data_IF_236758316176
#
_entry.id   IF_236758316176
#
_cell.length_a   1.000
_cell.length_b   1.000
_cell.length_c   1.000
_cell.angle_alpha   90.00
_cell.angle_beta   90.00
_cell.angle_gamma   90.00
#
_symmetry.space_group_name_H-M   'P 1'
#
loop_
_entity.id
_entity.type
_entity.pdbx_description
1 polymer ?
#
# COMPACT_ATOMS: atom_id res chain seq x y z
N UNK A 1 -6.74 -15.07 50.87
CA UNK A 1 -6.25 -14.29 49.80
C UNK A 1 -5.48 -15.12 48.75
N UNK A 2 -4.84 -16.62 48.73
CA UNK A 2 -4.42 -16.91 47.87
C UNK A 2 -5.15 -17.63 46.65
N UNK A 3 -6.59 -18.40 47.16
CA UNK A 3 -7.29 -18.73 46.28
C UNK A 3 -7.98 -17.99 45.50
N UNK A 4 -8.02 -16.42 45.54
CA UNK A 4 -8.90 -15.62 44.85
C UNK A 4 -8.47 -15.28 43.47
N UNK A 5 -6.65 -15.13 43.77
CA UNK A 5 -5.80 -15.41 42.18
C UNK A 5 -5.94 -16.14 41.58
N UNK A 6 -5.80 -17.32 41.96
CA UNK A 6 -5.89 -18.71 41.18
C UNK A 6 -7.23 -18.62 40.36
N UNK A 7 -8.64 -18.81 40.82
CA UNK A 7 -9.26 -18.54 40.48
C UNK A 7 -9.76 -17.18 38.93
N UNK A 8 -9.45 -16.08 39.47
CA UNK A 8 -9.15 -14.89 38.46
C UNK A 8 -8.37 -15.41 37.72
N UNK A 9 -7.45 -15.85 37.46
CA UNK A 9 -6.02 -16.84 36.49
C UNK A 9 -7.21 -17.89 35.62
N UNK A 10 -7.43 -18.66 36.25
CA UNK A 10 -8.66 -20.03 35.60
C UNK A 10 -9.72 -19.13 34.69
N UNK A 11 -10.43 -17.95 35.31
CA UNK A 11 -11.26 -17.59 34.37
C UNK A 11 -10.76 -17.14 33.51
N UNK A 12 -9.73 -16.18 33.07
CA UNK A 12 -9.04 -15.41 32.33
C UNK A 12 -8.86 -16.77 31.04
N UNK A 13 -8.13 -17.77 31.15
CA UNK A 13 -8.24 -19.20 30.94
C UNK A 13 -9.29 -19.69 29.83
N UNK A 14 -10.14 -19.40 30.63
CA UNK A 14 -11.09 -19.99 30.72
C UNK A 14 -12.77 -19.24 29.26
N UNK A 15 -11.88 -18.20 28.88
CA UNK A 15 -12.47 -17.15 27.56
C UNK A 15 -12.01 -17.80 26.68
N UNK A 16 -12.95 -18.94 26.20
CA UNK A 16 -12.70 -19.53 24.83
C UNK A 16 -13.40 -18.47 23.73
N UNK A 17 -12.50 -17.26 23.43
CA UNK A 17 -12.72 -16.72 22.85
C UNK A 17 -13.21 -17.71 21.15
N UNK A 18 -14.53 -17.99 20.97
CA UNK A 18 -14.93 -18.45 19.72
C UNK A 18 -14.23 -17.60 18.61
N UNK A 19 -12.73 -17.68 18.27
CA UNK A 19 -12.17 -17.19 17.23
C UNK A 19 -12.87 -17.61 15.95
N UNK A 20 -13.51 -16.35 15.11
CA UNK A 20 -13.61 -16.89 14.19
C UNK A 20 -12.66 -16.89 13.25
N UNK A 21 -12.63 -16.96 11.72
CA UNK A 21 -11.81 -17.07 10.65
C UNK A 21 -12.13 -15.76 10.27
N UNK A 22 -11.38 -15.21 9.14
CA UNK A 22 -11.34 -13.57 8.60
C UNK A 22 -12.94 -13.56 7.92
N UNK A 23 -13.84 -12.78 9.11
CA UNK A 23 -14.95 -12.87 8.35
C UNK A 23 -15.44 -12.12 7.55
N UNK A 24 -15.67 -12.30 5.98
CA UNK A 24 -15.92 -11.54 5.42
C UNK A 24 -17.30 -11.66 5.11
N UNK A 25 -17.99 -10.19 4.70
CA UNK A 25 -19.47 -9.99 4.63
C UNK A 25 -20.00 -11.02 3.74
N UNK A 26 -19.75 -11.08 2.71
CA UNK A 26 -20.06 -12.39 1.46
C UNK A 26 -18.67 -13.39 1.18
N UNK A 27 -19.31 -14.41 0.84
CA UNK A 27 -18.28 -15.48 0.29
C UNK A 27 -18.49 -15.17 -1.21
N UNK A 28 -17.00 -14.78 -1.38
CA UNK A 28 -16.82 -14.26 -2.94
C UNK A 28 -16.42 -15.38 -4.01
N UNK A 29 -17.56 -15.99 -4.17
CA UNK A 29 -17.69 -16.65 -5.53
C UNK A 29 -17.50 -15.90 -7.06
N UNK A 30 -15.77 -16.59 -7.48
CA UNK A 30 -15.80 -16.17 -8.67
C UNK A 30 -15.74 -14.75 -9.08
N UNK A 31 -15.78 -13.73 -8.64
CA UNK A 31 -15.69 -12.56 -9.06
C UNK A 31 -14.73 -11.97 -9.48
N UNK A 32 -14.34 -11.07 -10.63
CA UNK A 32 -13.51 -10.19 -11.13
C UNK A 32 -13.35 -9.03 -10.01
N UNK A 33 -12.14 -8.10 -9.97
CA UNK A 33 -12.22 -6.93 -9.65
C UNK A 33 -13.31 -6.09 -9.68
N UNK A 34 -13.85 -6.17 -10.63
CA UNK A 34 -15.39 -5.50 -11.22
C UNK A 34 -16.16 -5.69 -10.75
N UNK A 35 -16.26 -6.79 -9.84
CA UNK A 35 -17.53 -7.35 -9.03
C UNK A 35 -17.63 -7.32 -7.67
N UNK A 36 -15.94 -6.99 -7.54
CA UNK A 36 -16.03 -6.50 -5.85
C UNK A 36 -16.48 -5.37 -5.69
N UNK A 37 -16.13 -4.38 -6.65
CA UNK A 37 -16.18 -2.70 -6.87
C UNK A 37 -17.84 -2.96 -7.03
N UNK A 38 -18.49 -3.75 -7.72
CA UNK A 38 -19.83 -3.88 -7.77
C UNK A 38 -20.61 -4.01 -6.31
N UNK A 39 -20.41 -5.41 -6.01
CA UNK A 39 -20.83 -5.34 -4.28
C UNK A 39 -20.86 -4.23 -3.50
N UNK A 40 -19.54 -3.12 -3.62
CA UNK A 40 -19.31 -2.25 -2.94
C UNK A 40 -20.39 -0.76 -3.02
N UNK A 41 -20.85 -0.77 -4.11
CA UNK A 41 -21.72 0.10 -5.25
C UNK A 41 -23.13 -0.37 -4.62
N UNK A 42 -23.47 -1.67 -4.19
CA UNK A 42 -24.47 -2.28 -3.55
C UNK A 42 -24.58 -1.85 -2.01
N UNK A 43 -23.60 -1.90 -1.50
CA UNK A 43 -23.22 -2.04 -0.07
C UNK A 43 -23.42 -3.31 0.61
N UNK A 44 -22.98 -4.30 -0.23
CA UNK A 44 -22.76 -5.60 0.59
C UNK A 44 -21.35 -6.09 0.81
N UNK A 45 -20.72 -5.35 0.87
CA UNK A 45 -19.19 -5.22 1.53
C UNK A 45 -18.58 -4.08 2.15
N UNK A 46 -18.24 -3.61 2.74
CA UNK A 46 -17.45 -2.45 3.43
C UNK A 46 -16.39 -2.15 2.26
N UNK A 47 -15.69 -1.18 2.95
CA UNK A 47 -14.58 -0.08 1.95
C UNK A 47 -13.57 -1.11 2.44
N UNK A 48 -13.20 -1.99 4.01
CA UNK A 48 -12.02 -2.61 4.11
C UNK A 48 -12.38 -3.93 3.82
N UNK A 49 -13.48 -4.80 3.42
CA UNK A 49 -13.19 -5.67 2.65
C UNK A 49 -12.98 -5.96 1.23
N UNK A 50 -13.36 -4.95 0.81
CA UNK A 50 -12.94 -4.80 -0.70
C UNK A 50 -11.37 -4.51 -0.75
N UNK A 51 -10.96 -3.64 0.10
CA UNK A 51 -9.30 -3.36 0.22
C UNK A 51 -9.14 -4.61 0.63
N UNK A 52 -8.76 -5.90 1.22
CA UNK A 52 -8.63 -6.65 2.05
C UNK A 52 -8.52 -7.74 0.49
N UNK A 53 -9.84 -8.25 -0.16
CA UNK A 53 -10.45 -9.18 -0.93
C UNK A 53 -8.90 -8.81 -2.34
N UNK A 54 -9.24 -7.35 -2.58
CA UNK A 54 -8.57 -7.05 -3.53
C UNK A 54 -6.91 -7.05 -3.47
N UNK A 55 -6.40 -7.06 -2.12
CA UNK A 55 -5.37 -7.14 -1.76
C UNK A 55 -5.02 -8.67 -2.23
N UNK A 56 -5.25 -9.40 -1.45
CA UNK A 56 -5.05 -10.98 -1.51
C UNK A 56 -5.54 -11.65 -3.27
N UNK A 57 -6.26 -11.04 -3.97
CA UNK A 57 -6.49 -11.28 -5.51
C UNK A 57 -5.14 -10.93 -6.56
N UNK A 58 -4.11 -9.97 -5.22
CA UNK A 58 -3.60 -9.10 -6.23
C UNK A 58 -1.99 -9.61 -6.06
N UNK A 59 -1.78 -10.01 -4.65
CA UNK A 59 -0.86 -10.82 -4.34
C UNK A 59 -0.36 -12.05 -4.25
N UNK A 60 -1.79 -12.94 -4.15
CA UNK A 60 -2.10 -14.16 -4.47
C UNK A 60 -1.48 -14.63 -2.95
N UNK A 61 -1.90 -16.00 -2.21
CA UNK A 61 -1.40 -17.09 -1.21
C UNK A 61 -0.80 -18.03 -1.97
N UNK A 62 0.36 -18.35 -1.80
CA UNK A 62 0.69 -19.65 -2.19
C UNK A 62 0.22 -20.89 -1.03
N UNK A 63 -0.32 -21.99 -1.08
CA UNK A 63 -1.17 -22.43 0.20
C UNK A 63 0.20 -23.48 0.89
N UNK A 64 1.41 -23.66 0.14
CA UNK A 64 2.27 -24.60 0.75
C UNK A 64 3.30 -23.62 1.43
N UNK A 65 3.45 -22.43 0.91
CA UNK A 65 4.66 -21.69 1.55
C UNK A 65 4.08 -20.00 2.48
N UNK A 66 2.93 -20.63 2.43
CA UNK A 66 2.41 -19.20 3.11
C UNK A 66 2.49 -19.54 5.18
N UNK A 67 2.30 -18.64 5.70
CA UNK A 67 1.60 -18.72 6.97
C UNK A 67 0.61 -19.20 7.04
N UNK A 68 -0.02 -19.35 8.65
CA UNK A 68 -0.94 -19.53 9.30
C UNK A 68 -2.02 -18.33 8.95
N UNK A 69 -1.38 -16.93 9.70
CA UNK A 69 -1.92 -15.81 9.47
C UNK A 69 -2.45 -15.59 7.84
N UNK A 70 -1.48 -15.79 6.91
CA UNK A 70 -1.88 -15.71 5.17
C UNK A 70 -2.80 -16.53 5.10
N UNK A 71 -3.16 -17.82 5.65
CA UNK A 71 -4.28 -19.12 5.32
C UNK A 71 -5.52 -18.25 5.91
N UNK A 72 -5.33 -17.83 7.11
CA UNK A 72 -6.45 -16.68 7.66
C UNK A 72 -7.26 -15.95 7.26
N UNK A 73 -6.70 -15.22 5.73
CA UNK A 73 -6.94 -14.33 5.56
C UNK A 73 -7.39 -14.74 4.12
N UNK A 74 -7.84 -16.13 3.59
CA UNK A 74 -8.63 -16.30 2.90
C UNK A 74 -10.06 -16.53 3.06
N UNK A 75 -11.14 -16.54 2.17
CA UNK A 75 -12.29 -16.25 2.66
C UNK A 75 -12.79 -17.89 2.74
N UNK A 76 -14.04 -18.17 3.84
CA UNK A 76 -14.35 -19.46 3.94
C UNK A 76 -13.50 -20.52 4.17
N UNK A 77 -12.32 -20.04 4.53
CA UNK A 77 -11.37 -21.20 5.47
C UNK A 77 -11.54 -20.92 7.50
N UNK A 78 -12.00 -22.38 7.71
CA UNK A 78 -11.65 -22.24 9.36
C UNK A 78 -10.65 -22.61 9.89
N UNK A 79 -10.55 -22.32 11.39
CA UNK A 79 -9.35 -21.94 12.06
C UNK A 79 -9.28 -23.82 12.21
N UNK A 80 -9.98 -24.57 12.44
CA UNK A 80 -9.64 -26.16 11.84
C UNK A 80 -9.39 -26.73 10.54
N UNK A 81 -9.68 -26.21 9.95
CA UNK A 81 -9.20 -26.17 8.36
C UNK A 81 -7.90 -25.90 8.01
N UNK A 82 -7.23 -24.57 8.38
CA UNK A 82 -6.19 -24.18 8.13
C UNK A 82 -5.27 -25.14 8.83
N UNK A 83 -6.05 -25.39 10.63
CA UNK A 83 -4.91 -26.55 11.57
C UNK A 83 -4.57 -27.94 10.40
N UNK A 84 -5.47 -28.24 9.72
CA UNK A 84 -5.15 -29.39 9.10
C UNK A 84 -4.62 -29.05 7.82
N UNK A 85 -4.28 -28.21 7.15
CA UNK A 85 -4.20 -27.87 6.13
C UNK A 85 -2.40 -27.94 6.15
N UNK A 86 -1.86 -27.13 7.63
CA UNK A 86 -0.63 -26.91 7.92
C UNK A 86 -0.20 -28.47 8.91
N UNK A 87 -0.58 -29.22 8.66
CA UNK A 87 -1.08 -30.58 9.23
C UNK A 87 -0.80 -32.16 7.70
N UNK A 88 -0.87 -31.32 6.62
CA UNK A 88 -0.56 -32.61 5.56
C UNK A 88 -1.98 -32.40 4.64
N UNK A 89 -2.82 -32.34 5.42
CA UNK A 89 -4.07 -31.50 4.86
C UNK A 89 -4.51 -30.91 3.45
N UNK A 90 -4.97 -31.60 1.77
CA UNK A 90 -4.96 -30.65 1.08
C UNK A 90 -6.15 -29.89 0.89
N UNK A 91 -6.15 -29.20 0.51
CA UNK A 91 -7.56 -28.33 -0.29
C UNK A 91 -8.33 -29.30 -1.15
N UNK A 92 -9.27 -29.13 -0.78
CA UNK A 92 -10.63 -30.21 -1.14
C UNK A 92 -10.75 -29.58 -2.75
N UNK A 93 -11.44 -30.51 -3.78
CA UNK A 93 -11.26 -29.58 -5.30
C UNK A 93 -12.76 -28.27 -5.10
N UNK A 94 -13.44 -28.78 -4.71
CA UNK A 94 -14.35 -26.90 -4.36
C UNK A 94 -14.18 -26.21 -3.83
N UNK A 95 -13.11 -26.33 -2.36
CA UNK A 95 -12.30 -25.30 -1.89
C UNK A 95 -11.35 -24.67 -2.82
N UNK A 96 -10.77 -25.60 -3.98
CA UNK A 96 -9.87 -24.74 -4.74
C UNK A 96 -10.56 -24.31 -5.52
N UNK A 97 -11.19 -24.89 -5.89
CA UNK A 97 -12.29 -23.68 -6.80
C UNK A 97 -12.58 -22.36 -6.33
N UNK A 98 -13.30 -22.05 -5.68
CA UNK A 98 -13.62 -21.53 -4.97
C UNK A 98 -12.58 -20.55 -4.17
N UNK A 99 -11.46 -20.67 -3.96
CA UNK A 99 -10.50 -19.97 -3.80
C UNK A 99 -9.62 -19.36 -5.10
N UNK A 100 -9.38 -19.89 -5.88
CA UNK A 100 -8.77 -20.16 -7.35
C UNK A 100 -8.36 -18.88 -7.53
N UNK A 101 -9.38 -17.72 -7.58
CA UNK A 101 -9.11 -16.08 -7.48
C UNK A 101 -7.94 -15.41 -6.54
N UNK A 102 -7.67 -16.26 -5.26
CA UNK A 102 -6.82 -15.61 -4.43
C UNK A 102 -5.34 -16.61 -4.05
N UNK A 103 -5.86 -17.55 -5.06
CA UNK A 103 -4.54 -18.50 -5.09
C UNK A 103 -3.28 -18.12 -6.05
N UNK A 104 -1.75 -18.18 -5.28
CA UNK A 104 -0.65 -18.38 -6.68
C UNK A 104 -0.96 -19.59 -7.11
N UNK A 105 -0.82 -19.97 -8.22
CA UNK A 105 -0.48 -21.15 -8.98
C UNK A 105 0.69 -21.56 -8.85
N UNK A 106 1.23 -22.22 -8.07
CA UNK A 106 2.35 -22.87 -7.94
C UNK A 106 3.39 -22.41 -9.00
N UNK A 107 4.16 -22.09 -7.97
CA UNK A 107 5.31 -21.13 -9.34
C UNK A 107 5.52 -21.99 -10.85
N UNK A 108 5.08 -20.75 -11.60
CA UNK A 108 4.92 -21.65 -12.85
C UNK A 108 5.89 -21.97 -13.25
N UNK A 109 6.01 -23.21 -13.59
CA UNK A 109 7.36 -23.79 -14.41
C UNK A 109 8.46 -22.61 -15.67
N UNK A 110 6.92 -22.00 -16.20
CA UNK A 110 7.65 -21.29 -17.30
C UNK A 110 7.07 -19.45 -16.70
N UNK A 111 7.91 -18.72 -17.83
CA UNK A 111 7.64 -17.32 -17.21
C UNK A 111 5.77 -17.11 -17.78
N UNK A 112 5.40 -16.28 -16.55
CA UNK A 112 3.97 -16.22 -17.20
C UNK A 112 3.91 -14.75 -16.49
N UNK A 113 3.17 -13.80 -17.04
CA UNK A 113 2.54 -12.33 -16.48
C UNK A 113 1.18 -11.97 -17.61
N UNK A 114 0.68 -10.48 -16.55
CA UNK A 114 -0.43 -9.75 -17.28
C UNK A 114 0.18 -8.26 -17.50
N UNK A 115 -0.51 -7.96 -18.04
CA UNK A 115 -0.01 -6.21 -18.69
C UNK A 115 -1.49 -5.90 -18.70
N UNK A 116 -1.68 -4.34 -17.68
CA UNK A 116 -2.94 -3.80 -17.77
C UNK A 116 -2.81 -2.41 -18.05
N UNK A 117 -3.00 -1.87 -19.27
CA UNK A 117 -3.21 -0.91 -19.72
C UNK A 117 -4.79 0.26 -18.65
N UNK A 118 -4.38 1.15 -18.68
CA UNK A 118 -5.74 1.54 -18.00
C UNK A 118 -5.78 3.16 -18.31
N UNK A 119 -6.42 3.44 -18.92
CA UNK A 119 -7.15 5.10 -19.41
C UNK A 119 -8.30 5.73 -18.75
N UNK A 120 -8.71 7.16 -18.63
CA UNK A 120 -9.98 7.43 -18.32
C UNK A 120 -10.23 8.96 -19.36
N UNK A 121 -11.26 8.91 -19.58
CA UNK A 121 -11.31 10.34 -20.58
C UNK A 121 -12.73 10.92 -20.27
N UNK A 122 -12.73 12.40 -20.09
CA UNK A 122 -13.71 13.13 -20.44
C UNK A 122 -13.90 13.72 -21.71
N UNK A 123 -15.15 13.54 -22.16
CA UNK A 123 -15.48 14.18 -23.69
C UNK A 123 -15.35 15.59 -23.60
N UNK A 124 -15.24 17.10 -22.83
CA UNK A 124 -14.63 17.65 -22.90
C UNK A 124 -13.30 18.25 -22.58
N UNK A 125 -12.46 17.10 -21.94
CA UNK A 125 -10.95 17.07 -21.80
C UNK A 125 -10.25 17.41 -23.01
N UNK A 126 -9.42 18.50 -23.58
CA UNK A 126 -8.72 18.61 -24.85
C UNK A 126 -7.67 17.79 -24.72
N UNK A 127 -7.16 17.48 -23.92
CA UNK A 127 -5.70 16.73 -23.81
C UNK A 127 -5.82 15.57 -23.64
N UNK A 128 -4.67 15.12 -24.50
CA UNK A 128 -4.24 13.65 -23.99
C UNK A 128 -4.71 12.58 -23.02
N UNK A 129 -5.14 11.55 -22.47
CA UNK A 129 -5.58 11.25 -21.62
C UNK A 129 -4.62 10.88 -20.59
N UNK A 130 -4.64 10.94 -19.57
CA UNK A 130 -4.06 9.96 -18.10
C UNK A 130 -3.88 8.29 -18.97
N UNK A 131 -2.80 8.06 -18.48
CA UNK A 131 -2.63 6.14 -18.66
C UNK A 131 -2.03 5.88 -17.68
N UNK A 132 -2.16 4.93 -17.16
CA UNK A 132 -1.29 3.95 -16.37
C UNK A 132 -1.00 2.57 -16.56
N UNK A 133 0.17 1.89 -17.13
CA UNK A 133 0.45 0.37 -17.25
C UNK A 133 1.15 -0.12 -16.36
N UNK A 134 0.29 -0.91 -16.05
CA UNK A 134 0.88 -2.01 -15.08
C UNK A 134 1.19 -3.41 -15.41
N UNK A 135 2.74 -3.93 -14.79
CA UNK A 135 2.72 -5.11 -15.81
C UNK A 135 3.62 -6.06 -14.81
N UNK A 136 3.17 -7.39 -14.36
CA UNK A 136 3.53 -8.54 -13.43
C UNK A 136 3.62 -9.69 -14.21
N UNK A 137 4.87 -10.02 -13.48
CA UNK A 137 5.54 -11.04 -14.30
C UNK A 137 5.97 -12.06 -12.84
N UNK A 138 5.83 -13.51 -12.98
CA UNK A 138 5.98 -14.46 -12.66
C UNK A 138 6.80 -15.16 -13.18
N UNK A 139 8.22 -15.46 -12.64
CA UNK A 139 9.12 -16.69 -13.20
C UNK A 139 9.14 -17.86 -11.90
N UNK A 140 10.21 -19.08 -12.81
CA UNK A 140 10.17 -20.17 -11.73
C UNK A 140 11.00 -19.82 -10.20
N UNK A 141 10.79 -20.98 -9.81
CA UNK A 141 11.64 -20.93 -8.35
C UNK A 141 11.57 -19.28 -7.57
N UNK A 142 9.86 -19.09 -7.53
CA UNK A 142 9.23 -18.10 -6.48
C UNK A 142 10.02 -16.33 -7.40
N UNK A 143 10.35 -16.17 -8.70
CA UNK A 143 10.02 -15.29 -8.31
C UNK A 143 9.53 -14.37 -9.36
N UNK A 144 8.98 -13.02 -8.83
CA UNK A 144 7.96 -12.26 -8.87
C UNK A 144 8.57 -10.86 -9.00
N UNK A 145 8.24 -9.98 -10.37
CA UNK A 145 8.54 -8.64 -10.82
C UNK A 145 7.30 -7.96 -11.40
N UNK A 146 7.07 -6.50 -10.84
CA UNK A 146 5.95 -6.00 -11.36
C UNK A 146 6.74 -4.59 -11.34
N UNK A 147 5.69 -3.66 -12.14
CA UNK A 147 5.97 -2.58 -12.64
C UNK A 147 5.13 -1.59 -13.10
N UNK A 148 4.85 -0.15 -12.08
CA UNK A 148 3.84 0.79 -12.69
C UNK A 148 3.98 1.78 -13.29
N UNK A 149 3.64 2.00 -14.19
CA UNK A 149 4.13 3.41 -14.84
C UNK A 149 2.98 4.35 -15.31
N UNK A 150 2.76 5.56 -15.05
CA UNK A 150 1.64 6.44 -15.54
C UNK A 150 2.47 7.36 -16.28
N UNK A 151 1.49 8.21 -17.05
CA UNK A 151 1.74 9.41 -18.12
C UNK A 151 0.81 10.58 -17.25
N UNK A 152 1.49 11.55 -16.63
CA UNK A 152 0.70 12.23 -15.98
C UNK A 152 0.84 13.37 -16.40
N UNK A 153 0.03 14.68 -16.50
CA UNK A 153 0.43 15.59 -17.02
C UNK A 153 0.33 17.24 -16.45
N UNK A 154 -0.20 16.49 -15.26
CA UNK A 154 -0.99 17.77 -13.90
C UNK A 154 0.15 17.19 -12.86
N UNK A 155 1.09 16.95 -13.08
CA UNK A 155 2.15 16.69 -11.66
C UNK A 155 2.69 17.65 -11.51
N UNK A 156 3.25 18.77 -10.80
CA UNK A 156 4.25 19.42 -10.24
C UNK A 156 5.60 18.56 -10.56
N UNK A 157 6.70 19.51 -10.95
CA UNK A 157 8.16 18.74 -10.76
C UNK A 157 8.93 18.74 -9.11
N UNK A 158 9.61 18.65 -9.22
CA UNK A 158 10.51 18.72 -7.64
C UNK A 158 10.50 19.74 -7.37
N UNK A 159 10.14 20.06 -5.74
CA UNK A 159 9.99 21.39 -5.20
C UNK A 159 11.14 21.61 -4.54
N UNK A 160 11.79 22.61 -4.91
CA UNK A 160 13.48 22.86 -4.34
C UNK A 160 13.28 24.42 -3.62
N UNK A 161 14.35 24.81 -2.89
CA UNK A 161 14.17 26.27 -2.34
C UNK A 161 14.89 27.11 -3.06
N UNK A 162 14.64 28.36 -3.32
CA UNK A 162 15.83 29.13 -4.00
C UNK A 162 16.34 29.57 -3.37
N UNK A 163 17.48 29.73 -3.25
CA UNK A 163 18.58 30.78 -2.40
C UNK A 163 18.19 32.32 -2.58
N UNK A 164 17.94 33.40 -3.33
CA UNK A 164 17.63 34.68 -3.14
C UNK A 164 16.37 35.42 -2.66
N UNK A 165 15.46 34.28 -3.13
CA UNK A 165 14.10 34.46 -2.04
C UNK A 165 13.83 33.99 -1.05
N UNK A 166 14.61 32.92 -0.91
CA UNK A 166 14.59 31.94 0.45
C UNK A 166 12.93 31.00 0.26
N UNK A 167 12.69 31.29 -1.17
CA UNK A 167 11.00 30.63 -1.87
C UNK A 167 10.95 29.42 -1.98
N UNK A 168 9.96 28.32 -2.28
CA UNK A 168 9.42 27.39 -2.60
C UNK A 168 9.66 27.96 -4.24
N UNK A 169 9.87 27.01 -4.69
CA UNK A 169 10.11 26.85 -6.25
C UNK A 169 9.41 25.39 -6.90
N UNK A 170 9.48 25.47 -7.80
CA UNK A 170 8.29 23.80 -8.21
C UNK A 170 8.44 23.87 -9.92
N UNK A 171 8.85 23.16 -10.79
CA UNK A 171 8.21 23.09 -12.11
C UNK A 171 6.99 23.61 -12.54
N UNK A 172 6.86 24.08 -13.40
CA UNK A 172 5.35 24.05 -14.16
C UNK A 172 4.82 22.23 -14.64
N UNK A 173 3.87 22.27 -14.31
CA UNK A 173 2.69 20.85 -14.70
C UNK A 173 3.57 20.65 -16.15
N UNK A 174 3.72 19.37 -16.61
CA UNK A 174 3.84 19.11 -18.15
C UNK A 174 3.54 17.73 -18.44
N UNK A 175 3.24 16.99 -19.63
CA UNK A 175 3.21 15.37 -19.48
C UNK A 175 4.29 15.32 -19.45
N UNK A 176 4.23 13.83 -18.40
CA UNK A 176 5.73 13.33 -18.09
C UNK A 176 5.11 11.76 -18.08
N UNK A 177 6.45 10.70 -18.49
CA UNK A 177 6.01 9.27 -17.65
C UNK A 177 6.39 9.34 -16.52
N UNK A 178 5.83 8.58 -15.78
CA UNK A 178 6.56 8.55 -14.20
C UNK A 178 6.42 7.30 -14.40
N UNK A 179 7.33 6.59 -13.57
CA UNK A 179 7.38 4.99 -12.70
C UNK A 179 6.88 4.77 -11.58
N UNK A 180 6.35 5.64 -10.71
CA UNK A 180 5.72 5.34 -9.27
C UNK A 180 5.92 4.22 -8.62
N UNK A 181 5.84 3.02 -9.28
CA UNK A 181 6.34 1.52 -8.33
C UNK A 181 6.49 0.91 -9.49
N UNK A 182 7.76 -0.46 -8.71
CA UNK A 182 8.61 -1.79 -8.75
C UNK A 182 8.97 -2.20 -7.69
N UNK A 183 8.68 -3.46 -8.41
CA UNK A 183 9.52 -4.29 -7.54
C UNK A 183 9.98 -5.68 -8.05
N UNK A 184 10.47 -6.18 -7.30
CA UNK A 184 11.67 -7.32 -7.53
C UNK A 184 11.20 -8.41 -6.12
N UNK A 185 10.40 -9.59 -6.41
CA UNK A 185 10.09 -10.12 -5.08
C UNK A 185 11.14 -11.59 -5.50
N UNK A 186 11.08 -12.54 -4.36
CA UNK A 186 11.92 -14.00 -4.53
C UNK A 186 11.32 -14.19 -2.98
N UNK A 187 10.89 -15.42 -3.42
CA UNK A 187 10.11 -16.47 -2.07
C UNK A 187 10.24 -17.98 -1.71
N UNK A 188 10.92 -18.51 -1.15
CA UNK A 188 11.56 -19.75 -1.27
C UNK A 188 10.91 -20.09 0.16
N UNK A 189 11.49 -21.70 0.65
CA UNK A 189 10.60 -22.10 1.69
C UNK A 189 10.99 -21.72 2.87
N UNK A 190 12.55 -21.03 3.61
CA UNK A 190 13.21 -20.96 4.53
C UNK A 190 13.16 -19.00 4.89
N UNK A 191 13.50 -18.73 3.19
CA UNK A 191 13.80 -17.15 3.23
C UNK A 191 12.48 -16.41 2.13
N UNK A 192 12.55 -14.86 2.42
CA UNK A 192 11.54 -14.09 1.13
C UNK A 192 12.08 -12.56 1.41
N UNK A 193 12.62 -12.47 -0.10
CA UNK A 193 12.77 -11.01 0.20
C UNK A 193 12.20 -10.36 -1.06
N UNK A 194 12.08 -8.80 -1.12
CA UNK A 194 11.36 -8.24 -1.76
C UNK A 194 12.58 -6.89 -1.64
N UNK A 195 12.56 -6.26 -3.18
CA UNK A 195 13.47 -4.67 -3.36
C UNK A 195 12.43 -4.27 -3.73
N UNK A 196 12.11 -2.72 -3.96
CA UNK A 196 11.19 -1.55 -4.96
C UNK A 196 10.03 -1.66 -3.35
N UNK A 197 9.17 -1.20 -4.05
CA UNK A 197 7.78 -0.79 -3.41
C UNK A 197 6.75 -1.57 -2.74
N UNK A 198 6.95 -1.50 -1.31
CA UNK A 198 6.24 -2.90 -0.93
C UNK A 198 4.72 -1.94 0.35
N UNK A 199 4.02 -3.20 0.66
CA UNK A 199 3.41 -2.81 1.83
C UNK A 199 3.97 -3.94 2.87
N UNK A 200 3.84 -4.01 4.27
CA UNK A 200 3.77 -4.31 4.88
C UNK A 200 3.00 -4.40 6.64
N UNK A 201 2.91 -5.76 7.39
CA UNK A 201 2.01 -5.51 8.41
C UNK A 201 2.29 -6.69 9.41
N UNK A 202 1.95 -6.66 10.76
CA UNK A 202 2.73 -7.41 11.36
C UNK A 202 1.41 -7.75 12.77
N UNK A 203 0.79 -8.52 13.27
CA UNK A 203 0.36 -8.71 14.22
C UNK A 203 -1.57 -8.43 13.83
N UNK A 204 -1.69 -8.12 15.46
CA UNK A 204 -3.52 -7.51 15.08
C UNK A 204 -3.64 -5.89 14.94
N UNK A 205 -2.43 -5.57 13.33
CA UNK A 205 -2.86 -4.03 12.62
C UNK A 205 -2.49 -3.30 13.83
N UNK A 206 -2.12 -3.23 15.13
CA UNK A 206 -1.65 -2.76 16.35
C UNK A 206 -0.36 -1.51 16.14
N UNK A 207 0.54 -1.84 15.21
CA UNK A 207 2.15 -1.44 15.48
C UNK A 207 2.42 -0.81 13.80
N UNK A 208 2.30 -1.27 13.15
CA UNK A 208 2.78 -0.77 11.84
C UNK A 208 2.12 -1.86 10.91
N UNK A 209 0.63 -1.34 10.11
CA UNK A 209 0.32 -2.55 8.64
C UNK A 209 -0.27 -1.25 8.12
N UNK A 210 0.35 -1.47 6.72
CA UNK A 210 0.00 -0.81 5.75
C UNK A 210 -0.18 -1.97 4.51
N UNK A 211 -0.47 -2.97 5.01
CA UNK A 211 -1.26 -3.93 3.37
C UNK A 211 -2.65 -4.10 3.66
N UNK A 212 -3.55 -3.24 4.89
CA UNK A 212 -4.83 -3.78 4.64
C UNK A 212 -5.26 -5.34 4.58
N UNK A 213 -4.57 -5.91 5.08
CA UNK A 213 -5.23 -7.58 5.14
C UNK A 213 -6.33 -7.52 6.94
N UNK A 214 -6.98 -8.19 7.06
CA UNK A 214 -7.04 -8.52 8.62
C UNK A 214 -6.43 -8.64 9.52
N UNK A 215 -5.34 -9.90 8.70
CA UNK A 215 -4.28 -10.53 9.93
C UNK A 215 -3.03 -10.10 9.31
N UNK A 216 -2.36 -9.08 8.56
CA UNK A 216 -1.25 -9.08 8.04
C UNK A 216 -0.22 -9.80 8.81
N UNK A 217 0.45 -10.34 7.92
CA UNK A 217 1.55 -11.22 8.17
C UNK A 217 2.99 -11.01 7.07
N UNK A 218 4.10 -10.41 7.14
CA UNK A 218 5.02 -10.23 6.64
C UNK A 218 5.05 -8.89 5.53
N UNK A 219 5.18 -8.91 4.58
CA UNK A 219 5.49 -8.00 3.13
C UNK A 219 4.71 -8.52 2.32
N UNK A 220 4.32 -7.58 1.07
CA UNK A 220 3.63 -7.58 -0.09
C UNK A 220 4.01 -6.28 -1.02
N UNK A 221 4.02 -6.88 -2.43
CA UNK A 221 4.48 -5.63 -3.32
C UNK A 221 3.13 -5.44 -3.69
N UNK A 222 4.07 -3.33 -3.64
CA UNK A 222 3.03 -2.46 -3.62
C UNK A 222 3.04 -2.23 -5.40
N UNK A 223 2.03 -2.32 -5.81
CA UNK A 223 1.46 -1.59 -7.40
C UNK A 223 0.25 -1.27 -7.66
N UNK A 224 -0.40 -0.83 -6.45
CA UNK A 224 -1.30 -0.05 -6.45
C UNK A 224 -1.50 1.23 -6.88
N UNK A 225 -2.62 1.55 -8.05
CA UNK A 225 -2.71 2.64 -8.68
C UNK A 225 -4.51 2.83 -8.80
N UNK A 226 -4.95 4.21 -8.12
CA UNK A 226 -6.54 4.17 -7.87
C UNK A 226 -6.66 5.05 -9.45
N UNK A 227 -8.23 4.65 -9.81
CA UNK A 227 -8.55 5.43 -11.14
C UNK A 227 -8.53 6.85 -10.53
N UNK A 228 -8.67 7.59 -11.68
CA UNK A 228 -8.84 9.26 -11.94
C UNK A 228 -10.53 9.64 -10.79
N UNK A 229 -10.42 10.40 -9.95
CA UNK A 229 -11.85 10.76 -9.77
C UNK A 229 -12.73 11.63 -10.49
N UNK A 230 -13.39 12.63 -9.79
CA UNK A 230 -14.69 13.59 -10.60
C UNK A 230 -13.82 14.16 -11.67
N UNK A 231 -14.05 14.93 -12.30
CA UNK A 231 -13.12 16.00 -13.23
C UNK A 231 -12.92 17.14 -12.55
N UNK A 232 -11.37 17.86 -12.99
CA UNK A 232 -11.30 19.01 -12.31
C UNK A 232 -11.00 20.31 -13.16
N UNK A 233 -10.78 21.40 -12.69
CA UNK A 233 -10.72 22.54 -13.37
C UNK A 233 -9.24 22.56 -13.77
N UNK A 234 -8.91 22.29 -15.28
CA UNK A 234 -7.40 22.60 -15.96
C UNK A 234 -7.01 23.71 -14.99
N UNK A 235 -6.93 24.74 -14.85
CA UNK A 235 -6.31 25.74 -13.85
C UNK A 235 -6.85 25.75 -12.26
N UNK A 236 -5.02 25.29 -11.67
CA UNK A 236 -5.45 24.69 -10.18
C UNK A 236 -4.73 26.02 -9.75
N UNK A 237 -3.94 26.66 -9.98
CA UNK A 237 -2.74 27.81 -10.12
C UNK A 237 -3.59 28.98 -9.72
N UNK A 238 -3.19 29.51 -8.46
CA UNK A 238 -3.78 31.07 -8.05
C UNK A 238 -4.18 32.16 -9.23
N UNK A 239 -4.96 33.09 -8.99
CA UNK A 239 -5.70 34.21 -9.39
C UNK A 239 -4.26 35.16 -10.15
N UNK A 240 -4.55 34.89 -11.70
CA UNK A 240 -3.49 35.80 -12.70
C UNK A 240 -2.81 34.35 -13.63
N UNK A 241 -2.71 33.22 -12.82
CA UNK A 241 -1.41 31.87 -13.82
C UNK A 241 -2.24 31.46 -14.94
N UNK A 242 -3.34 31.57 -15.23
CA UNK A 242 -4.08 30.99 -16.70
C UNK A 242 -5.37 31.78 -17.07
N UNK A 243 -4.86 32.08 -18.50
CA UNK A 243 -5.64 32.51 -19.38
C UNK A 243 -6.92 32.59 -18.96
N UNK A 244 -8.30 33.25 -19.19
CA UNK A 244 -9.73 33.24 -19.37
C UNK A 244 -10.44 31.34 -19.72
N UNK A 245 -10.01 31.25 -20.85
CA UNK A 245 -10.26 30.07 -21.27
C UNK A 245 -9.72 28.94 -20.84
N UNK A 246 -9.01 28.96 -20.16
CA UNK A 246 -8.09 27.98 -19.25
C UNK A 246 -8.90 27.67 -17.76
N UNK A 247 -9.48 28.82 -17.30
CA UNK A 247 -10.23 28.85 -16.22
C UNK A 247 -11.72 27.66 -16.00
N UNK A 248 -12.13 27.96 -17.42
CA UNK A 248 -13.83 26.86 -17.39
C UNK A 248 -13.21 25.67 -18.01
N UNK A 249 -12.06 25.42 -18.70
CA UNK A 249 -11.55 23.98 -19.45
C UNK A 249 -11.76 23.02 -18.26
N UNK A 250 -12.48 21.69 -18.33
CA UNK A 250 -12.41 20.67 -17.06
C UNK A 250 -11.56 19.96 -17.73
N UNK A 251 -10.85 19.13 -16.92
CA UNK A 251 -10.28 17.58 -17.81
C UNK A 251 -10.11 16.53 -16.64
N UNK A 252 -9.57 15.56 -17.12
CA UNK A 252 -9.55 14.41 -15.75
C UNK A 252 -8.18 14.47 -15.10
N UNK A 253 -8.89 14.34 -14.25
CA UNK A 253 -7.46 14.01 -13.26
C UNK A 253 -6.29 12.96 -13.75
N UNK A 254 -5.09 12.68 -13.38
CA UNK A 254 -4.23 11.84 -13.59
C UNK A 254 -4.69 11.03 -12.51
N UNK A 255 -4.28 9.57 -13.14
CA UNK A 255 -4.53 8.25 -11.97
C UNK A 255 -3.61 8.86 -10.71
N UNK A 256 -3.49 8.51 -9.05
CA UNK A 256 -3.27 8.46 -8.40
C UNK A 256 -2.48 6.98 -7.77
N UNK A 257 -1.83 7.13 -6.73
CA UNK A 257 -1.13 6.12 -6.23
C UNK A 257 -0.79 6.26 -4.56
N UNK A 258 -0.47 5.50 -3.75
CA UNK A 258 -0.37 5.89 -2.27
C UNK A 258 1.15 5.92 -2.68
N UNK A 259 2.40 6.70 -2.04
CA UNK A 259 3.53 6.38 -1.40
C UNK A 259 3.34 5.24 -0.65
N UNK A 260 4.08 4.08 -0.65
CA UNK A 260 4.13 3.15 0.03
C UNK A 260 5.14 3.09 0.97
N UNK A 261 5.91 1.82 0.91
CA UNK A 261 7.46 1.89 1.66
C UNK A 261 8.10 1.73 0.52
N UNK A 262 9.65 2.41 0.22
CA UNK A 262 10.31 1.96 -0.93
C UNK A 262 11.75 1.63 -0.52
N UNK A 263 12.67 0.39 -0.88
CA UNK A 263 13.64 -0.39 -0.19
C UNK A 263 13.69 -1.56 -0.15
N UNK A 264 13.87 -2.69 0.85
CA UNK A 264 14.35 -4.10 0.78
C UNK A 264 13.71 -4.80 1.53
N UNK A 265 12.77 -5.33 1.69
CA UNK A 265 12.73 -6.27 3.17
C UNK A 265 12.74 -7.90 2.99
N UNK A 266 12.62 -7.91 3.84
CA UNK A 266 12.99 -9.84 3.90
C UNK A 266 12.84 -10.46 5.04
N UNK A 267 12.11 -11.96 5.54
CA UNK A 267 11.84 -12.81 6.33
C UNK A 267 12.79 -13.56 6.48
N UNK A 268 13.12 -14.12 7.01
CA UNK A 268 13.87 -15.90 7.88
C UNK A 268 13.18 -16.10 8.50
N UNK A 269 12.58 -17.64 8.52
CA UNK A 269 11.63 -18.37 8.85
C UNK A 269 12.89 -19.98 8.81
N UNK A 270 12.87 -20.40 10.15
CA UNK A 270 13.33 -21.81 10.52
C UNK A 270 12.83 -22.09 11.79
N UNK A 271 13.22 -23.77 12.28
CA UNK A 271 12.93 -24.23 13.76
C UNK A 271 13.99 -23.97 14.46
N UNK A 272 13.54 -24.12 15.64
CA UNK A 272 14.35 -23.22 16.53
C UNK A 272 14.39 -24.62 18.11
N UNK A 273 15.29 -25.26 17.86
CA UNK A 273 15.68 -26.80 19.01
C UNK A 273 14.86 -27.80 18.40
N UNK A 274 14.02 -28.24 18.91
CA UNK A 274 13.02 -29.11 18.44
C UNK A 274 10.86 -28.80 18.39
N UNK A 275 11.10 -28.09 19.60
CA UNK A 275 9.32 -27.82 19.30
C UNK A 275 9.20 -26.23 18.79
N UNK A 276 9.94 -25.48 18.67
CA UNK A 276 9.92 -24.05 18.44
C UNK A 276 10.12 -23.77 16.75
N UNK A 277 9.74 -22.94 16.34
CA UNK A 277 9.48 -22.28 15.02
C UNK A 277 9.90 -20.81 15.09
N UNK A 278 11.12 -20.08 14.43
CA UNK A 278 11.04 -18.44 14.39
C UNK A 278 11.14 -18.03 13.25
N UNK A 279 10.46 -16.90 12.85
CA UNK A 279 10.22 -16.05 11.89
C UNK A 279 10.97 -14.78 12.01
N UNK A 280 11.85 -14.13 11.47
CA UNK A 280 12.43 -12.45 11.75
C UNK A 280 12.34 -11.77 9.89
N UNK A 281 11.38 -10.84 10.36
CA UNK A 281 11.39 -10.13 9.24
C UNK A 281 12.12 -8.49 9.50
N UNK A 282 12.51 -7.94 8.55
CA UNK A 282 13.43 -6.96 8.94
C UNK A 282 13.54 -6.00 7.42
N UNK A 283 13.46 -4.65 7.51
CA UNK A 283 12.65 -4.08 6.35
C UNK A 283 14.09 -2.81 6.48
N UNK A 284 13.96 -1.67 5.51
CA UNK A 284 14.48 -0.56 5.29
C UNK A 284 13.86 0.06 4.10
N UNK A 285 12.98 1.09 4.40
CA UNK A 285 12.55 2.05 2.86
C UNK A 285 13.56 3.53 3.01
N UNK A 286 13.81 4.18 1.73
CA UNK A 286 14.14 5.26 1.45
C UNK A 286 13.69 5.93 0.83
N UNK A 287 12.69 6.99 0.38
CA UNK A 287 11.86 7.40 -0.41
C UNK A 287 11.65 9.05 -0.21
N UNK A 288 11.39 9.47 -1.67
CA UNK A 288 10.81 10.99 -1.34
C UNK A 288 9.17 10.96 -1.40
N UNK A 289 8.35 11.61 -0.49
CA UNK A 289 7.17 11.77 0.03
C UNK A 289 6.64 13.80 -0.51
N UNK A 290 5.80 13.22 -0.69
CA UNK A 290 5.24 14.12 -1.46
C UNK A 290 4.26 14.76 -0.35
N UNK A 291 3.97 16.11 -0.01
CA UNK A 291 2.72 16.79 1.15
C UNK A 291 2.07 17.63 0.27
N UNK A 292 0.41 17.55 0.88
CA UNK A 292 -0.09 19.12 0.36
C UNK A 292 0.48 20.48 0.53
N UNK A 293 0.54 21.40 -0.27
CA UNK A 293 0.84 22.74 0.19
C UNK A 293 0.11 23.24 1.48
N UNK A 294 -0.68 23.42 1.70
CA UNK A 294 -1.52 23.35 3.16
C UNK A 294 -0.73 22.92 4.37
N UNK A 295 -0.27 21.74 4.06
CA UNK A 295 0.25 21.36 5.31
C UNK A 295 1.71 21.47 5.77
N UNK A 296 2.32 22.05 4.60
CA UNK A 296 3.51 23.32 5.04
C UNK A 296 3.20 24.30 5.72
N UNK A 297 4.18 24.56 7.11
CA UNK A 297 4.29 25.97 7.66
C UNK A 297 5.46 26.58 7.49
N UNK A 298 5.59 27.80 7.73
CA UNK A 298 6.44 28.47 8.23
C UNK A 298 7.08 28.61 8.92
N UNK A 299 7.49 27.83 10.01
CA UNK A 299 7.94 28.41 11.28
C UNK A 299 7.97 30.19 12.06
N UNK A 300 8.69 31.18 10.93
CA UNK A 300 8.38 32.52 11.12
C UNK A 300 7.38 33.20 10.84
N UNK A 301 6.46 32.86 10.23
CA UNK A 301 5.13 33.34 10.25
C UNK A 301 4.34 32.57 11.15
N UNK A 302 4.52 31.37 12.30
CA UNK A 302 3.84 31.35 13.26
C UNK A 302 4.16 32.03 14.52
N UNK A 303 5.34 32.80 14.58
CA UNK A 303 5.98 33.90 15.86
C UNK A 303 5.01 34.97 15.83
N UNK A 304 3.99 35.50 15.26
CA UNK A 304 3.56 36.26 14.86
C UNK A 304 1.73 36.61 15.43
N UNK A 305 1.55 35.43 15.27
CA UNK A 305 -0.58 35.51 15.11
C UNK A 305 -0.80 34.20 15.64
N UNK A 306 -1.95 34.26 16.87
CA UNK A 306 -2.96 33.85 17.43
C UNK A 306 -3.76 33.05 16.73
N UNK A 307 -4.33 32.90 15.39
CA UNK A 307 -4.76 32.43 14.37
C UNK A 307 -4.54 31.68 13.75
N UNK A 308 -3.10 30.91 13.89
CA UNK A 308 -3.03 29.71 12.70
C UNK A 308 -1.54 30.12 12.22
N UNK A 309 -0.61 29.33 11.38
CA UNK A 309 0.32 29.48 10.36
C UNK A 309 -0.02 29.12 9.36
N UNK A 310 0.36 30.42 8.36
CA UNK A 310 0.45 30.06 7.00
C UNK A 310 1.04 29.38 6.19
N UNK A 311 0.40 29.21 5.16
CA UNK A 311 1.56 28.07 4.71
C UNK A 311 2.18 28.60 3.70
N UNK A 312 3.78 28.14 2.96
CA UNK A 312 4.54 29.27 2.56
C UNK A 312 3.76 29.32 0.69
N UNK A 313 4.39 30.25 0.61
CA UNK A 313 3.98 30.55 -1.20
C UNK A 313 5.14 29.78 -2.04
N UNK A 314 4.27 29.18 -2.58
CA UNK A 314 5.17 28.30 -4.10
C UNK A 314 4.91 28.47 -5.31
N UNK A 315 6.25 29.27 -5.77
CA UNK A 315 6.50 29.84 -7.26
C UNK A 315 6.46 28.52 -8.24
N UNK A 316 6.05 29.68 -9.57
CA UNK A 316 6.49 28.47 -10.67
C UNK A 316 7.57 28.86 -11.40
N UNK A 317 8.70 28.13 -11.99
CA UNK A 317 9.13 28.34 -13.13
C UNK A 317 8.72 27.51 -14.10
N UNK A 318 9.09 28.35 -15.29
CA UNK A 318 8.84 27.57 -16.50
C UNK A 318 7.73 27.98 -17.94
N UNK A 319 7.23 29.28 -17.21
CA UNK A 319 6.17 30.06 -18.44
C UNK A 319 6.99 31.61 -18.39
N UNK A 320 6.28 32.05 -19.34
CA UNK A 320 6.45 33.73 -19.20
C UNK A 320 5.46 33.98 -18.61
N UNK A 321 4.74 33.22 -17.72
CA UNK A 321 3.33 33.90 -17.02
C UNK A 321 3.83 34.29 -15.29
N UNK A 322 3.33 35.58 -14.54
CA UNK A 322 3.68 36.09 -13.64
C UNK A 322 3.71 34.46 -12.80
N UNK A 323 4.77 34.81 -11.42
CA UNK A 323 4.76 33.88 -10.39
C UNK A 323 3.31 33.70 -10.28
N UNK A 324 2.67 32.48 -10.11
CA UNK A 324 1.56 32.09 -9.68
C UNK A 324 1.63 31.12 -8.45
N UNK A 325 1.13 30.99 -7.48
CA UNK A 325 0.33 30.76 -5.90
C UNK A 325 -0.03 29.08 -6.23
N UNK A 326 0.67 28.23 -6.68
CA UNK A 326 0.17 26.78 -5.70
C UNK A 326 -1.17 27.25 -5.20
N UNK A 327 -2.11 26.48 -5.27
CA UNK A 327 -3.14 26.44 -4.44
C UNK A 327 -3.42 25.12 -4.07
N UNK A 328 -4.03 24.64 -3.16
CA UNK A 328 -3.99 22.99 -2.86
C UNK A 328 -3.84 21.65 -3.54
N UNK A 329 -2.31 21.22 -3.93
CA UNK A 329 -2.09 20.39 -4.69
C UNK A 329 -1.15 19.92 -3.91
N UNK A 330 -0.89 18.27 -4.14
CA UNK A 330 0.74 17.79 -3.63
C UNK A 330 1.68 18.56 -4.01
N UNK A 331 2.56 18.63 -3.24
CA UNK A 331 4.00 19.13 -3.78
C UNK A 331 4.84 17.93 -3.50
N UNK A 332 5.29 17.96 -4.91
CA UNK A 332 6.16 16.54 -5.00
C UNK A 332 7.78 16.53 -4.02
N UNK A 333 7.77 15.63 -3.65
CA UNK A 333 9.35 15.25 -2.57
C UNK A 333 9.85 16.30 -2.01
N UNK A 334 9.12 16.85 -0.98
CA UNK A 334 9.23 18.24 0.23
C UNK A 334 10.39 17.37 0.84
N UNK A 335 10.50 16.00 1.23
CA UNK A 335 11.56 15.42 1.97
C UNK A 335 11.37 13.83 1.66
N UNK A 336 12.75 13.86 2.13
CA UNK A 336 13.02 11.79 2.03
C UNK A 336 12.36 11.35 3.39
N UNK A 337 11.92 10.33 3.13
CA UNK A 337 11.83 9.21 4.43
C UNK A 337 12.78 8.42 4.65
N UNK A 338 13.85 7.89 5.70
CA UNK A 338 14.18 7.03 6.36
C UNK A 338 13.57 6.00 6.93
N UNK A 339 12.72 4.82 6.44
CA UNK A 339 12.02 4.24 7.27
C UNK A 339 12.77 3.18 7.75
N UNK A 340 12.69 2.46 9.04
CA UNK A 340 13.16 1.01 8.75
C UNK A 340 13.08 0.11 10.48
N UNK A 341 12.95 -1.14 10.49
CA UNK A 341 12.52 -2.00 11.55
C UNK A 341 12.42 -3.15 11.30
N UNK A 342 11.50 -3.77 12.21
CA UNK A 342 11.69 -5.51 12.15
C UNK A 342 10.47 -6.36 12.76
N UNK A 343 10.11 -6.87 12.94
CA UNK A 343 9.64 -8.39 13.13
C UNK A 343 9.79 -9.49 13.54
N UNK A 344 9.77 -10.18 14.69
CA UNK A 344 10.23 -11.22 14.82
C UNK A 344 8.94 -12.01 16.18
N UNK A 345 8.89 -13.16 15.81
CA UNK A 345 7.36 -13.95 15.45
C UNK A 345 8.28 -15.41 16.45
N UNK A 346 8.32 -16.19 17.40
CA UNK A 346 8.60 -17.27 18.17
C UNK A 346 7.80 -18.35 18.14
N UNK A 347 6.73 -19.03 17.71
CA UNK A 347 5.83 -19.80 18.05
C UNK A 347 6.34 -21.67 18.58
N UNK A 348 5.57 -22.12 19.13
CA UNK A 348 6.12 -23.00 20.22
C UNK A 348 4.80 -24.34 19.30
N UNK A 349 3.71 -23.91 19.32
CA UNK A 349 2.90 -24.69 18.79
C UNK A 349 2.02 -24.15 17.77
N UNK A 350 1.28 -24.37 17.13
CA UNK A 350 0.19 -23.48 16.21
C UNK A 350 -0.44 -22.09 16.85
N UNK A 351 -1.06 -23.51 17.51
CA UNK A 351 -2.05 -22.05 18.76
C UNK A 351 -0.52 -20.84 19.49
N UNK A 352 0.31 -21.10 20.22
CA UNK A 352 0.66 -20.37 21.01
C UNK A 352 1.98 -19.54 20.27
N UNK A 353 2.25 -18.43 20.26
CA UNK A 353 3.40 -17.57 19.33
C UNK A 353 3.13 -16.13 20.20
N UNK A 354 3.83 -15.70 20.24
CA UNK A 354 4.70 -14.14 20.68
C UNK A 354 5.54 -13.67 19.80
N UNK A 355 4.64 -12.27 19.18
CA UNK A 355 5.52 -11.57 18.66
C UNK A 355 6.00 -10.25 18.92
N UNK A 356 7.06 -9.77 18.25
CA UNK A 356 7.81 -8.72 18.75
C UNK A 356 8.07 -7.64 18.03
N UNK A 357 7.47 -5.87 17.73
CA UNK A 357 7.69 -5.11 16.38
C UNK A 357 8.24 -4.08 16.96
N UNK A 358 9.45 -3.41 15.96
CA UNK A 358 9.62 -2.39 16.26
C UNK A 358 10.36 -1.30 15.10
N UNK A 359 9.60 -0.27 14.82
CA UNK A 359 10.23 0.36 14.00
C UNK A 359 10.75 2.24 14.23
N UNK A 360 10.99 2.54 13.36
CA UNK A 360 11.16 3.88 13.40
C UNK A 360 11.22 4.91 11.92
N UNK A 361 11.01 6.22 12.03
CA UNK A 361 10.97 6.78 10.55
C UNK A 361 11.91 7.77 11.04
N UNK A 362 12.49 9.14 9.87
CA UNK A 362 12.92 10.11 10.06
C UNK A 362 12.95 10.60 9.01
N UNK A 363 12.08 12.02 8.93
CA UNK A 363 12.86 12.56 7.45
C UNK A 363 13.26 13.31 7.84
N UNK A 364 13.85 13.74 5.95
CA UNK A 364 15.62 14.64 6.26
C UNK A 364 14.74 15.69 4.65
N UNK A 365 14.28 16.58 5.27
CA UNK A 365 13.79 17.67 4.45
C UNK A 365 14.93 18.65 2.77
N UNK A 366 14.10 18.36 2.07
CA UNK A 366 14.93 18.32 0.82
C UNK A 366 14.89 20.19 0.81
N UNK A 367 13.86 20.83 1.56
CA UNK A 367 13.86 22.70 1.32
C UNK A 367 14.68 22.75 2.52
N UNK A 368 15.54 22.71 3.22
CA UNK A 368 16.27 23.35 4.51
C UNK A 368 17.30 24.74 3.30
#
# INVERSE_FOLDING_TARGET
MRSVLCCVWLFLLMLSVAAHAASYEVDPEDTGEQALFALREEGAITAETLAALTVLRRSGVDPVLASRASLYGLPGLTYARVDGLLGDAVLTVEERRRLAPFLVRASPERVSGDARLLSAFAASDPVLPPLALQVRVAGPEGWRVGLLTSLTRRRLGAVHRDARPRTLVAEAPGVAVVVPKFHGQWTGARASVLVGSYRLGFGQRLTLDTTGLPTPDGFLPDDVVRAPGNVERWCFLGEGACAPEEREAVVTPDFQWDEGFRGVVGTVRGPVGTDAAVSVTGFGSYQSRSLLSHALVERSSCEDTREGCRAPSVLLTGTGAPAGRVVSRALPGVFREWAGGGHATLAWTSRMQVGATAWGARPVWSVE
#
